data_IF_786421217235
#
_entry.id   IF_786421217235
#
_cell.length_a   1.000
_cell.length_b   1.000
_cell.length_c   1.000
_cell.angle_alpha   90.00
_cell.angle_beta   90.00
_cell.angle_gamma   90.00
#
_symmetry.space_group_name_H-M   'P 1'
#
loop_
_entity.id
_entity.type
_entity.pdbx_description
1 polymer ?
#
# COMPACT_ATOMS: atom_id res chain seq x y z
N UNK A 1 -28.99 -57.05 15.86
CA UNK A 1 -29.26 -55.45 16.05
C UNK A 1 -27.93 -55.23 17.07
N UNK A 2 -27.00 -56.36 17.82
CA UNK A 2 -25.60 -55.23 17.98
C UNK A 2 -24.74 -55.03 17.68
N UNK A 3 -24.18 -55.30 16.36
CA UNK A 3 -23.44 -55.62 15.31
C UNK A 3 -23.50 -53.77 14.90
N UNK A 4 -24.71 -53.42 14.22
CA UNK A 4 -25.28 -52.05 13.45
C UNK A 4 -24.91 -51.19 14.68
N UNK A 5 -25.37 -51.34 15.86
CA UNK A 5 -25.19 -49.95 17.02
C UNK A 5 -23.45 -49.82 16.80
N UNK A 6 -22.83 -50.58 17.00
CA UNK A 6 -21.05 -50.73 17.11
C UNK A 6 -20.65 -50.22 15.36
N UNK A 7 -21.56 -50.21 14.18
CA UNK A 7 -20.65 -49.69 13.33
C UNK A 7 -21.54 -48.14 13.36
N UNK A 8 -22.38 -47.99 13.79
CA UNK A 8 -22.95 -46.39 14.01
C UNK A 8 -22.11 -45.54 14.50
N UNK A 9 -21.51 -46.21 15.57
CA UNK A 9 -20.64 -45.92 16.80
C UNK A 9 -18.85 -45.24 16.01
N UNK A 10 -18.60 -46.23 15.39
CA UNK A 10 -17.85 -46.05 14.58
C UNK A 10 -17.47 -44.96 13.22
N UNK A 11 -18.58 -45.22 12.60
CA UNK A 11 -19.17 -44.27 11.78
C UNK A 11 -18.97 -42.77 12.27
N UNK A 12 -19.57 -42.76 12.86
CA UNK A 12 -19.42 -40.83 14.41
C UNK A 12 -17.94 -40.62 14.55
N UNK A 13 -17.19 -41.86 14.91
CA UNK A 13 -15.69 -41.46 15.25
C UNK A 13 -15.07 -40.89 14.10
N UNK A 14 -15.35 -41.37 13.00
CA UNK A 14 -14.56 -40.88 11.90
C UNK A 14 -14.70 -39.46 11.32
N UNK A 15 -15.77 -39.14 11.67
CA UNK A 15 -15.91 -37.49 11.43
C UNK A 15 -15.20 -36.78 12.05
N UNK A 16 -14.44 -36.85 13.43
CA UNK A 16 -14.32 -36.16 14.44
C UNK A 16 -12.36 -35.76 14.03
N UNK A 17 -11.95 -36.37 13.22
CA UNK A 17 -10.60 -35.82 12.53
C UNK A 17 -10.53 -35.84 10.71
N UNK A 18 -11.36 -35.23 10.69
CA UNK A 18 -11.60 -34.04 9.09
C UNK A 18 -11.21 -32.53 9.31
N UNK A 19 -10.59 -32.42 10.97
CA UNK A 19 -11.04 -31.12 11.32
C UNK A 19 -9.50 -29.74 10.66
N UNK A 20 -8.78 -31.28 10.34
CA UNK A 20 -7.47 -30.43 10.45
C UNK A 20 -7.26 -30.12 8.69
N UNK A 21 -7.96 -28.85 8.52
CA UNK A 21 -7.65 -27.96 7.05
C UNK A 21 -5.89 -27.99 6.86
N UNK A 22 -5.22 -27.90 6.02
CA UNK A 22 -3.84 -27.58 6.13
C UNK A 22 -4.04 -25.92 5.41
N UNK A 23 -4.91 -25.06 5.79
CA UNK A 23 -5.35 -24.13 5.75
C UNK A 23 -4.52 -22.78 6.95
N UNK A 24 -3.82 -23.44 8.12
CA UNK A 24 -3.55 -22.98 9.23
C UNK A 24 -1.93 -22.78 9.09
N UNK A 25 -1.67 -22.39 7.28
CA UNK A 25 -0.55 -21.45 6.96
C UNK A 25 -0.34 -20.43 7.67
N UNK A 26 0.95 -19.63 8.67
CA UNK A 26 0.87 -18.38 8.98
C UNK A 26 0.73 -17.29 7.76
N UNK A 27 0.29 -16.67 7.89
CA UNK A 27 -0.86 -15.40 7.26
C UNK A 27 1.26 -15.10 7.51
N UNK A 28 1.51 -14.61 5.68
CA UNK A 28 2.91 -14.11 5.33
C UNK A 28 2.94 -12.36 6.53
N UNK A 29 4.12 -12.34 6.85
CA UNK A 29 4.45 -11.04 7.78
C UNK A 29 3.99 -9.92 6.65
N UNK A 30 3.42 -8.85 6.48
CA UNK A 30 3.91 -8.14 5.95
C UNK A 30 4.30 -6.76 6.44
N UNK A 31 5.73 -6.88 5.27
CA UNK A 31 6.86 -6.20 5.62
C UNK A 31 6.45 -4.51 5.72
N UNK A 32 6.51 -3.25 6.41
CA UNK A 32 6.62 -1.81 6.30
C UNK A 32 7.81 -1.47 5.18
N UNK A 33 7.12 -0.30 4.47
CA UNK A 33 7.15 -0.05 3.03
C UNK A 33 8.26 1.35 3.69
N UNK A 34 9.47 1.03 2.98
CA UNK A 34 10.24 2.27 2.96
C UNK A 34 10.29 3.25 1.81
N UNK A 35 9.44 4.60 2.48
CA UNK A 35 9.15 5.39 1.78
C UNK A 35 10.07 6.59 1.62
N UNK A 36 11.08 6.92 0.95
CA UNK A 36 11.84 7.90 0.80
C UNK A 36 11.66 9.31 0.20
N UNK A 37 10.55 9.14 -0.83
CA UNK A 37 10.20 10.03 -1.72
C UNK A 37 8.54 9.93 -2.48
N UNK A 38 8.29 10.66 -2.43
CA UNK A 38 6.78 11.04 -3.04
C UNK A 38 6.70 12.14 -4.14
N UNK A 39 6.73 12.38 -5.38
CA UNK A 39 6.39 13.24 -6.47
C UNK A 39 4.76 13.16 -6.51
N UNK A 40 4.42 14.00 -6.39
CA UNK A 40 3.24 14.33 -7.02
C UNK A 40 3.04 15.03 -8.30
N UNK A 41 2.59 15.15 -9.46
CA UNK A 41 2.42 15.98 -10.62
C UNK A 41 0.94 16.07 -10.79
N UNK A 42 0.80 17.32 -11.14
CA UNK A 42 -0.32 17.60 -11.00
C UNK A 42 -0.13 18.82 -12.65
N UNK A 43 -1.60 18.22 -13.49
CA UNK A 43 -1.58 18.74 -15.00
C UNK A 43 -2.53 19.61 -15.25
N UNK A 44 -2.95 20.57 -15.64
CA UNK A 44 -3.83 21.92 -15.51
C UNK A 44 -4.63 21.06 -16.72
N UNK A 45 -5.81 21.21 -16.43
CA UNK A 45 -6.84 21.05 -17.42
C UNK A 45 -7.46 22.41 -17.68
N UNK A 46 -6.36 23.04 -18.90
CA UNK A 46 -6.80 24.04 -19.83
C UNK A 46 -4.90 24.69 -19.86
N UNK A 47 -5.28 26.21 -19.49
CA UNK A 47 -4.01 26.68 -19.89
C UNK A 47 -2.99 27.01 -18.03
N UNK A 48 -1.57 26.77 -18.30
CA UNK A 48 -1.07 26.87 -17.08
C UNK A 48 0.50 25.86 -17.68
N UNK A 49 1.47 25.71 -16.53
CA UNK A 49 2.38 24.85 -16.36
C UNK A 49 1.85 23.65 -15.46
N UNK A 50 2.51 22.06 -15.92
CA UNK A 50 2.68 21.43 -14.91
C UNK A 50 3.28 21.32 -13.70
N UNK A 51 2.47 21.10 -12.34
CA UNK A 51 3.25 21.49 -11.19
C UNK A 51 3.98 20.23 -11.12
N UNK A 52 5.22 20.13 -10.55
CA UNK A 52 5.34 19.27 -9.53
C UNK A 52 5.89 19.66 -8.40
N UNK A 53 5.59 18.76 -7.21
CA UNK A 53 5.69 19.00 -5.72
C UNK A 53 6.56 17.70 -5.67
N UNK A 54 7.79 17.93 -5.20
CA UNK A 54 8.37 16.47 -4.63
C UNK A 54 8.97 16.45 -2.88
N UNK A 55 8.76 15.86 -2.41
CA UNK A 55 9.19 15.97 -0.74
C UNK A 55 10.21 14.39 -1.09
N UNK A 56 11.68 14.53 -0.23
CA UNK A 56 12.52 13.31 0.16
C UNK A 56 13.13 13.42 1.09
N UNK A 57 13.32 12.13 1.23
CA UNK A 57 14.09 12.01 2.61
C UNK A 57 14.81 10.68 2.84
N UNK A 58 15.80 10.57 2.73
CA UNK A 58 17.50 9.65 2.52
C UNK A 58 17.28 8.91 3.87
N UNK A 59 17.25 9.38 5.17
CA UNK A 59 17.85 9.44 6.60
C UNK A 59 16.74 8.93 7.13
N UNK A 60 15.48 9.13 6.71
CA UNK A 60 13.76 9.06 7.18
C UNK A 60 13.81 9.52 8.72
N UNK A 61 14.08 8.69 9.94
CA UNK A 61 14.19 9.48 11.08
C UNK A 61 15.39 10.43 12.05
N UNK A 62 16.18 10.25 10.63
CA UNK A 62 17.35 10.98 10.84
C UNK A 62 17.72 12.25 11.63
N UNK A 63 18.38 13.32 11.59
CA UNK A 63 18.52 14.23 11.66
C UNK A 63 18.17 15.62 11.08
N UNK A 64 17.65 14.80 9.41
CA UNK A 64 17.68 15.66 8.30
C UNK A 64 16.25 16.18 8.19
N UNK A 65 15.75 16.91 8.32
CA UNK A 65 14.30 17.02 7.90
C UNK A 65 14.18 16.87 6.30
N UNK A 66 13.19 16.43 5.56
CA UNK A 66 12.72 16.13 4.84
C UNK A 66 12.65 17.31 3.61
N UNK A 67 13.38 16.86 1.99
CA UNK A 67 13.31 17.98 1.30
C UNK A 67 12.36 18.51 0.35
N UNK A 68 11.75 19.49 1.04
CA UNK A 68 10.39 19.58 -0.11
C UNK A 68 10.60 20.59 -1.37
N UNK A 69 10.11 20.66 -2.48
CA UNK A 69 10.10 21.14 -3.67
C UNK A 69 8.79 21.66 -4.21
N UNK A 70 9.14 22.38 -4.99
CA UNK A 70 7.33 22.79 -5.42
C UNK A 70 7.57 23.41 -6.76
N UNK A 71 7.71 22.84 -8.20
CA UNK A 71 7.94 23.77 -9.46
C UNK A 71 7.48 25.31 -9.78
N UNK A 72 6.10 25.28 -9.40
CA UNK A 72 5.77 26.68 -9.28
C UNK A 72 4.06 26.58 -9.18
N UNK A 73 3.79 28.15 -9.23
CA UNK A 73 2.32 28.17 -8.76
C UNK A 73 0.74 27.81 -9.80
N UNK A 74 0.21 27.58 -8.57
CA UNK A 74 -1.46 27.17 -9.43
C UNK A 74 -2.02 28.18 -9.47
N UNK A 75 -2.80 27.81 -10.55
CA UNK A 75 -3.63 28.92 -11.30
C UNK A 75 -4.89 28.98 -10.70
N UNK A 76 -5.58 29.95 -10.64
CA UNK A 76 -7.10 30.54 -9.92
C UNK A 76 -8.16 29.62 -10.54
N UNK A 77 -8.68 29.01 -9.82
CA UNK A 77 -9.82 27.99 -10.72
C UNK A 77 -9.59 27.22 -11.84
N UNK A 78 -8.52 26.45 -11.72
CA UNK A 78 -8.04 25.47 -12.68
C UNK A 78 -8.71 23.81 -12.10
N UNK A 79 -9.06 23.25 -12.70
CA UNK A 79 -9.31 21.96 -12.51
C UNK A 79 -7.82 21.06 -12.61
N UNK A 80 -6.76 19.95 -11.61
CA UNK A 80 -5.58 19.37 -12.47
C UNK A 80 -5.92 17.96 -11.65
N UNK A 81 -5.33 17.22 -12.98
CA UNK A 81 -5.19 16.07 -13.11
C UNK A 81 -3.73 15.46 -12.14
N UNK A 82 -4.04 14.58 -11.26
CA UNK A 82 -2.82 14.25 -10.51
C UNK A 82 -2.30 12.84 -10.95
N UNK A 83 -1.35 13.01 -10.09
CA UNK A 83 -0.50 11.11 -10.40
C UNK A 83 0.54 11.47 -9.30
N UNK A 84 0.59 10.64 -8.81
CA UNK A 84 1.51 10.57 -7.49
C UNK A 84 2.75 9.26 -7.61
N UNK A 85 3.59 8.82 -7.73
CA UNK A 85 5.06 8.14 -7.52
C UNK A 85 5.32 8.10 -5.97
N UNK A 86 5.60 7.12 -5.99
CA UNK A 86 6.02 6.57 -4.06
C UNK A 86 7.62 5.90 -4.28
N UNK A 87 8.98 6.25 -3.89
CA UNK A 87 10.11 5.35 -4.49
C UNK A 87 10.62 5.31 -2.81
N UNK A 88 11.48 4.21 -2.59
CA UNK A 88 12.86 3.91 -1.74
C UNK A 88 13.77 3.87 -2.62
N UNK A 89 14.52 5.24 -2.61
CA UNK A 89 15.77 5.42 -3.13
C UNK A 89 16.97 4.82 -2.48
N UNK A 90 16.71 3.89 -1.33
CA UNK A 90 17.60 3.85 -0.05
C UNK A 90 18.42 2.50 -0.58
N UNK A 91 17.58 1.93 -2.21
CA UNK A 91 17.64 0.79 -2.81
C UNK A 91 18.67 0.93 -3.65
N UNK A 92 19.04 0.22 -4.81
CA UNK A 92 20.06 -0.01 -5.77
C UNK A 92 19.73 -1.07 -7.25
N UNK A 93 18.75 -0.76 -8.18
CA UNK A 93 17.98 0.90 -8.30
C UNK A 93 16.90 0.88 -7.38
N UNK A 94 16.89 1.73 -7.24
CA UNK A 94 15.85 2.27 -6.27
C UNK A 94 14.14 1.86 -6.89
N UNK A 95 13.68 1.33 -5.48
CA UNK A 95 12.36 0.73 -5.37
C UNK A 95 11.33 1.53 -5.70
N UNK A 96 10.23 0.88 -6.59
CA UNK A 96 8.86 1.51 -6.76
C UNK A 96 7.80 1.28 -6.10
N UNK A 97 7.53 1.70 -4.25
CA UNK A 97 6.43 1.13 -3.57
C UNK A 97 5.44 1.91 -4.17
N UNK A 98 5.14 2.70 -5.22
CA UNK A 98 3.91 2.73 -6.13
C UNK A 98 3.32 1.61 -6.86
N UNK A 99 3.64 0.00 -7.08
CA UNK A 99 3.46 -0.80 -7.19
C UNK A 99 2.73 -1.52 -6.32
N UNK A 100 3.56 -1.75 -4.71
CA UNK A 100 2.71 -2.04 -3.58
C UNK A 100 1.71 -1.63 -3.16
N UNK A 101 1.64 -0.44 -3.32
CA UNK A 101 0.28 0.50 -2.62
C UNK A 101 -0.64 0.07 -3.82
N UNK A 102 -0.74 0.28 -5.03
CA UNK A 102 -1.63 -0.37 -6.06
C UNK A 102 -2.10 -1.65 -5.57
N UNK A 103 -1.20 -2.55 -5.42
CA UNK A 103 -1.60 -4.16 -4.79
C UNK A 103 -2.13 -4.43 -3.42
N UNK A 104 -1.83 -3.44 -2.57
CA UNK A 104 -2.59 -3.03 -1.14
C UNK A 104 -3.49 -2.13 -1.10
N UNK A 105 -4.25 -1.86 -1.94
CA UNK A 105 -5.25 -0.71 -2.08
C UNK A 105 -6.08 -0.54 -0.88
N UNK A 106 -6.28 -1.47 -0.39
CA UNK A 106 -6.95 -1.33 0.89
C UNK A 106 -6.83 -1.24 1.98
N UNK A 107 -5.46 -0.93 2.23
CA UNK A 107 -4.37 -0.61 3.45
C UNK A 107 -3.64 0.73 3.41
N UNK A 108 -4.13 1.07 2.09
CA UNK A 108 -3.01 2.67 1.74
C UNK A 108 -4.53 3.70 1.49
N UNK A 109 -3.54 5.03 2.02
CA UNK A 109 -4.94 6.11 2.03
C UNK A 109 -4.24 7.13 1.76
N UNK A 110 -4.59 8.20 0.86
CA UNK A 110 -4.02 9.25 0.69
C UNK A 110 -4.95 10.59 1.42
N UNK A 111 -4.33 11.28 1.45
CA UNK A 111 -5.34 13.04 2.43
C UNK A 111 -4.54 13.63 1.66
N UNK A 112 -5.28 14.97 1.12
CA UNK A 112 -4.72 15.92 0.65
C UNK A 112 -5.54 17.32 1.65
N UNK A 113 -4.71 18.28 1.75
CA UNK A 113 -5.90 19.44 2.95
C UNK A 113 -5.25 20.41 1.90
N UNK A 114 -6.52 21.39 1.59
CA UNK A 114 -5.92 22.72 0.69
C UNK A 114 -6.07 24.17 1.33
N UNK A 115 -5.32 24.72 1.23
CA UNK A 115 -5.60 25.65 1.88
C UNK A 115 -4.81 26.89 1.23
N UNK A 116 -5.41 28.22 1.10
CA UNK A 116 -6.07 29.28 0.48
C UNK A 116 -5.56 30.60 1.34
#
# INVERSE_FOLDING_TARGET
>A
MKTIKYFTLLLLTGFLFTSCSDNDNPVPVNEEEIITTITVTLVPNGAGDTITLQSRDLDGDGPNAPVVTVSGNFVANTVYGGAIVILNETESPAENITDEVEEEDEEHQFFYTVSG
#
